data_IF_986271726134
#
_entry.id   IF_986271726134
#
_cell.length_a   1.000
_cell.length_b   1.000
_cell.length_c   1.000
_cell.angle_alpha   90.00
_cell.angle_beta   90.00
_cell.angle_gamma   90.00
#
_symmetry.space_group_name_H-M   'P 1'
#
loop_
_entity.id
_entity.type
_entity.pdbx_description
1 polymer ?
#
# COMPACT_ATOMS: atom_id res chain seq x y z
N UNK A 1 -0.55 11.66 17.56
CA UNK A 1 -0.12 12.85 16.05
C UNK A 1 -0.76 11.47 14.82
N UNK A 2 -1.40 12.11 14.18
CA UNK A 2 -1.75 10.88 13.11
C UNK A 2 -1.09 10.81 11.73
N UNK A 3 0.00 9.81 11.29
CA UNK A 3 0.69 10.20 10.19
C UNK A 3 -0.18 10.12 9.24
N UNK A 4 -0.29 11.54 8.06
CA UNK A 4 -1.12 11.58 7.03
C UNK A 4 -0.77 10.38 6.39
N UNK A 5 0.02 10.03 6.05
CA UNK A 5 0.58 8.63 4.71
C UNK A 5 -0.40 7.66 5.49
N UNK A 6 -0.25 7.26 6.64
CA UNK A 6 -1.08 6.02 7.06
C UNK A 6 -2.29 6.43 7.09
N UNK A 7 -3.21 7.70 7.16
CA UNK A 7 -4.29 7.30 7.24
C UNK A 7 -5.12 7.40 5.27
N UNK A 8 -4.56 8.09 4.65
CA UNK A 8 -4.29 7.95 3.19
C UNK A 8 -4.68 6.62 2.68
N UNK A 9 -3.44 5.68 3.36
CA UNK A 9 -3.73 4.39 3.01
C UNK A 9 -4.70 3.26 3.47
N UNK A 10 -5.52 3.68 4.57
CA UNK A 10 -6.51 3.16 5.84
C UNK A 10 -7.36 3.71 5.42
N UNK A 11 -7.73 4.67 4.96
CA UNK A 11 -9.05 4.96 4.05
C UNK A 11 -9.38 4.28 2.93
N UNK A 12 -8.18 3.87 2.23
CA UNK A 12 -8.71 3.25 0.55
C UNK A 12 -8.83 1.31 1.52
N UNK A 13 -8.00 0.88 2.08
CA UNK A 13 -8.38 -0.34 2.40
C UNK A 13 -9.57 -0.38 3.31
N UNK A 14 -10.33 0.57 4.31
CA UNK A 14 -11.38 0.51 4.79
C UNK A 14 -12.57 0.65 3.63
N UNK A 15 -12.56 1.52 2.65
CA UNK A 15 -13.65 1.49 1.70
C UNK A 15 -13.45 0.19 0.65
N UNK A 16 -12.39 -0.52 0.76
CA UNK A 16 -12.52 -1.58 0.07
C UNK A 16 -12.95 -3.17 0.93
N UNK A 17 -12.98 -2.77 1.99
CA UNK A 17 -13.73 -3.51 2.53
C UNK A 17 -15.03 -3.48 2.84
N UNK A 18 -15.64 -2.42 3.29
CA UNK A 18 -16.89 -1.58 3.11
C UNK A 18 -17.73 -2.25 1.31
N UNK A 19 -17.16 -1.52 0.69
CA UNK A 19 -17.88 -1.30 -0.90
C UNK A 19 -17.54 -2.35 -1.66
N UNK A 20 -15.86 -2.83 -1.40
CA UNK A 20 -15.40 -3.64 -2.65
C UNK A 20 -16.49 -4.92 -3.23
N UNK A 21 -15.93 -5.58 -4.28
CA UNK A 21 -16.39 -6.32 -4.52
C UNK A 21 -15.27 -7.80 -4.29
N UNK A 22 -16.41 -8.80 -4.30
CA UNK A 22 -15.31 -9.86 -3.89
C UNK A 22 -15.30 -10.79 -5.44
N UNK A 23 -14.33 -11.01 -5.80
CA UNK A 23 -13.54 -11.57 -6.76
C UNK A 23 -12.59 -13.08 -6.42
N UNK A 24 -12.86 -14.36 -7.28
CA UNK A 24 -11.94 -15.13 -7.16
C UNK A 24 -10.36 -14.94 -7.79
N UNK A 25 -9.29 -15.59 -7.62
CA UNK A 25 -7.88 -15.34 -8.17
C UNK A 25 -7.43 -16.55 -8.27
N UNK A 26 -6.12 -16.53 -9.20
CA UNK A 26 -5.78 -17.65 -9.34
C UNK A 26 -4.67 -18.63 -8.15
N UNK A 27 -4.78 -17.65 -6.74
CA UNK A 27 -4.58 -18.24 -5.90
C UNK A 27 -5.82 -19.11 -5.57
N UNK A 28 -7.08 -19.37 -5.58
CA UNK A 28 -7.74 -19.86 -5.04
C UNK A 28 -8.32 -19.22 -3.51
N UNK A 29 -7.62 -18.18 -3.57
CA UNK A 29 -7.71 -17.35 -2.06
C UNK A 29 -9.00 -16.78 -2.08
N UNK A 30 -9.09 -15.79 -3.17
CA UNK A 30 -10.25 -14.89 -3.49
C UNK A 30 -9.37 -13.51 -2.65
N UNK A 31 -10.30 -12.69 -3.51
CA UNK A 31 -10.01 -10.60 -3.40
C UNK A 31 -11.02 -10.12 -2.87
N UNK A 32 -11.75 -9.31 -2.48
CA UNK A 32 -11.60 -7.75 -2.19
C UNK A 32 -11.90 -6.60 -2.73
N UNK A 33 -11.58 -6.42 -4.11
CA UNK A 33 -11.50 -5.19 -4.88
C UNK A 33 -12.54 -3.94 -5.44
N UNK A 34 -11.62 -2.95 -5.54
CA UNK A 34 -11.92 -1.88 -6.56
C UNK A 34 -11.45 -1.53 -7.53
N UNK A 35 -12.20 -1.14 -8.38
CA UNK A 35 -11.13 -0.77 -9.41
C UNK A 35 -10.94 0.85 -9.69
N UNK A 36 -9.76 1.19 -9.92
CA UNK A 36 -9.39 2.17 -9.69
C UNK A 36 -9.30 3.07 -8.46
N UNK A 37 -8.03 3.58 -8.05
CA UNK A 37 -7.91 4.74 -7.00
C UNK A 37 -6.59 5.35 -6.98
N UNK A 38 -6.63 6.73 -6.36
CA UNK A 38 -5.24 7.50 -6.56
C UNK A 38 -5.12 7.70 -4.98
N UNK A 39 -3.67 7.09 -4.92
CA UNK A 39 -3.07 8.52 -3.80
C UNK A 39 -2.27 9.07 -4.17
N UNK A 40 -1.87 10.20 -2.71
CA UNK A 40 -1.11 10.89 -3.50
C UNK A 40 -0.17 11.38 -1.90
N UNK A 41 1.23 11.79 -2.03
CA UNK A 41 1.97 11.78 -0.64
C UNK A 41 2.79 12.95 -0.90
N UNK A 42 3.04 13.77 -0.08
CA UNK A 42 3.52 15.24 -0.01
C UNK A 42 5.28 14.57 0.29
N UNK A 43 5.97 14.55 -0.47
CA UNK A 43 7.58 13.91 0.10
C UNK A 43 7.95 14.97 0.65
N UNK A 44 7.99 15.92 0.38
CA UNK A 44 8.37 17.26 1.42
C UNK A 44 8.05 17.31 2.94
N UNK A 45 7.11 16.60 3.26
CA UNK A 45 6.40 16.26 4.26
C UNK A 45 7.14 15.03 5.23
N UNK A 46 8.02 14.40 4.56
CA UNK A 46 8.87 12.94 5.03
C UNK A 46 8.40 12.17 3.73
N UNK A 47 8.97 10.79 4.11
CA UNK A 47 9.01 9.58 3.47
C UNK A 47 7.80 8.46 3.96
N UNK A 48 6.50 8.32 2.75
CA UNK A 48 5.63 7.59 3.40
C UNK A 48 5.81 6.01 3.35
N UNK A 49 6.34 5.90 4.55
CA UNK A 49 6.60 3.86 5.04
C UNK A 49 5.60 4.08 6.18
N UNK A 50 5.17 3.45 5.66
CA UNK A 50 3.85 2.89 6.97
C UNK A 50 4.20 3.00 8.19
N UNK A 51 3.73 3.28 9.19
CA UNK A 51 4.13 2.98 10.36
C UNK A 51 3.47 2.51 11.42
N UNK A 52 2.03 1.85 10.96
CA UNK A 52 1.24 0.98 11.80
C UNK A 52 0.98 -0.13 11.92
N UNK A 53 2.33 -0.38 11.04
CA UNK A 53 2.65 -2.07 10.65
C UNK A 53 4.57 -2.10 10.11
N UNK A 54 5.43 -2.70 10.60
CA UNK A 54 6.86 -2.67 10.42
C UNK A 54 7.04 -3.22 9.00
N UNK A 55 7.51 -2.21 7.87
CA UNK A 55 7.96 -2.53 6.71
C UNK A 55 9.07 -3.27 6.61
N UNK A 56 9.56 -4.20 6.03
CA UNK A 56 11.11 -4.65 5.50
C UNK A 56 11.93 -3.59 4.33
N UNK A 57 12.09 -2.76 5.00
CA UNK A 57 12.92 -1.83 4.16
C UNK A 57 14.09 -1.99 3.70
N UNK A 58 15.15 -2.68 4.40
CA UNK A 58 16.26 -3.33 3.65
C UNK A 58 16.04 -4.28 2.22
N UNK A 59 14.85 -4.99 2.62
CA UNK A 59 14.86 -5.96 1.46
C UNK A 59 14.01 -4.74 0.63
N UNK A 60 13.69 -4.13 0.67
CA UNK A 60 12.38 -3.15 0.16
C UNK A 60 13.79 -2.36 -0.94
N UNK A 61 14.47 -1.90 -0.04
CA UNK A 61 15.89 -1.07 -0.60
C UNK A 61 17.04 -1.52 -1.68
N UNK A 62 17.42 -3.21 -1.31
CA UNK A 62 17.77 -4.26 -1.63
C UNK A 62 17.39 -4.48 -3.03
N UNK A 63 16.24 -4.66 -3.41
CA UNK A 63 15.84 -4.97 -4.10
C UNK A 63 15.40 -4.00 -5.62
N UNK A 64 15.10 -2.41 -5.17
CA UNK A 64 15.48 -1.63 -5.64
C UNK A 64 17.07 -1.49 -6.28
N UNK A 65 18.09 -1.72 -5.46
CA UNK A 65 19.41 -1.35 -6.22
C UNK A 65 19.82 -2.56 -7.11
N UNK A 66 19.04 -3.85 -6.63
CA UNK A 66 19.23 -4.52 -7.80
C UNK A 66 18.64 -4.22 -9.33
N UNK A 67 17.23 -3.67 -9.15
CA UNK A 67 16.29 -3.57 -10.38
C UNK A 67 17.61 -2.27 -11.25
N UNK A 68 18.41 -1.79 -10.54
CA UNK A 68 19.23 -0.13 -10.86
C UNK A 68 20.27 -1.24 -11.43
N UNK A 69 20.93 -2.51 -11.34
CA UNK A 69 21.93 -2.91 -11.65
C UNK A 69 21.65 -3.89 -12.89
N UNK A 70 20.55 -4.02 -13.02
CA UNK A 70 19.98 -4.96 -13.91
C UNK A 70 20.22 -6.54 -13.74
#
# INVERSE_FOLDING_TARGET
MYNPFDEAYHGLCEEILEIGNRRDDRTHTGTISKFGHQLRFDLTKGFPLLTTKKVSFKLVATELLWFIKG
#
